data_IF_463167616326
#
_entry.id   IF_463167616326
#
_cell.length_a   1.000
_cell.length_b   1.000
_cell.length_c   1.000
_cell.angle_alpha   90.00
_cell.angle_beta   90.00
_cell.angle_gamma   90.00
#
_symmetry.space_group_name_H-M   'P 1'
#
loop_
_entity.id
_entity.type
_entity.pdbx_description
1 polymer ?
#
# COMPACT_ATOMS: atom_id res chain seq x y z
N UNK A 1 17.93 -3.63 5.01
CA UNK A 1 16.44 -2.66 4.65
C UNK A 1 16.72 -1.78 3.73
N UNK A 2 17.45 -1.96 2.67
CA UNK A 2 17.44 -1.79 1.38
C UNK A 2 16.29 -2.11 0.59
N UNK A 3 16.04 -1.78 -0.63
CA UNK A 3 15.77 -2.24 -1.50
C UNK A 3 16.29 -3.75 -1.92
N UNK A 4 15.11 -4.79 -2.46
CA UNK A 4 15.46 -5.94 -3.08
C UNK A 4 15.86 -5.78 -4.32
N UNK A 5 17.33 -6.36 -4.47
CA UNK A 5 17.66 -6.06 -5.75
C UNK A 5 17.57 -7.69 -6.92
N UNK A 6 17.02 -8.86 -5.93
CA UNK A 6 17.10 -10.22 -6.36
C UNK A 6 16.53 -10.83 -5.61
N UNK A 7 15.86 -11.68 -6.18
CA UNK A 7 15.24 -12.82 -5.38
C UNK A 7 15.05 -14.28 -6.02
N UNK A 8 14.85 -15.11 -5.58
CA UNK A 8 14.70 -16.57 -6.26
C UNK A 8 13.23 -16.96 -6.76
N UNK A 9 13.72 -17.43 -8.25
CA UNK A 9 12.56 -17.99 -9.04
C UNK A 9 11.48 -19.22 -8.34
N UNK A 10 10.52 -18.87 -8.48
CA UNK A 10 9.22 -20.08 -7.72
C UNK A 10 8.87 -21.04 -9.06
N UNK A 11 8.78 -22.34 -8.88
CA UNK A 11 8.09 -22.94 -9.35
C UNK A 11 6.36 -22.79 -9.70
N UNK A 12 5.60 -23.47 -10.11
CA UNK A 12 4.49 -23.40 -10.67
C UNK A 12 3.76 -23.68 -9.07
N UNK A 13 4.29 -24.54 -7.86
CA UNK A 13 4.00 -24.61 -7.19
C UNK A 13 4.39 -23.32 -5.61
N UNK A 14 4.64 -22.52 -5.96
CA UNK A 14 5.60 -21.15 -5.29
C UNK A 14 6.66 -21.69 -4.38
N UNK A 15 7.33 -22.55 -4.42
CA UNK A 15 8.54 -23.12 -3.94
C UNK A 15 9.84 -22.65 -4.84
N UNK A 16 10.99 -21.96 -4.27
CA UNK A 16 12.18 -21.35 -4.55
C UNK A 16 12.73 -22.61 -5.53
N UNK A 17 13.31 -21.77 -6.42
CA UNK A 17 13.91 -22.70 -7.51
C UNK A 17 15.81 -22.83 -7.04
N UNK A 18 16.49 -23.35 -7.84
CA UNK A 18 18.05 -23.01 -7.68
C UNK A 18 18.12 -21.68 -8.12
N UNK A 19 17.36 -20.89 -8.95
CA UNK A 19 17.45 -20.12 -10.03
C UNK A 19 17.37 -18.10 -9.21
N UNK A 20 18.94 -17.17 -9.14
CA UNK A 20 18.16 -16.57 -8.72
C UNK A 20 18.17 -15.67 -10.11
N UNK A 21 17.34 -14.58 -9.76
CA UNK A 21 16.81 -13.28 -10.76
C UNK A 21 17.53 -12.17 -10.34
N UNK A 22 18.24 -11.78 -10.78
CA UNK A 22 18.20 -9.93 -10.51
C UNK A 22 18.23 -9.43 -10.99
N UNK A 23 16.70 -8.73 -9.95
CA UNK A 23 15.65 -8.08 -10.26
C UNK A 23 14.99 -7.83 -8.89
N UNK A 24 14.10 -6.55 -9.19
CA UNK A 24 13.06 -6.86 -7.85
C UNK A 24 11.99 -7.98 -8.01
N UNK A 25 11.78 -8.83 -6.87
CA UNK A 25 10.48 -9.67 -7.82
C UNK A 25 9.44 -8.52 -7.22
N UNK A 26 8.77 -9.03 -8.81
CA UNK A 26 7.36 -8.44 -9.23
C UNK A 26 6.38 -8.86 -8.30
N UNK A 27 5.00 -7.97 -7.98
CA UNK A 27 4.13 -8.67 -7.66
C UNK A 27 3.01 -9.38 -8.50
N UNK A 28 2.90 -10.56 -8.42
CA UNK A 28 2.04 -11.80 -8.80
C UNK A 28 1.17 -12.02 -7.85
N UNK A 29 0.12 -12.35 -8.56
CA UNK A 29 -1.44 -12.42 -7.86
C UNK A 29 -0.97 -13.84 -8.45
N UNK A 30 -0.22 -15.18 -7.15
CA UNK A 30 -0.55 -16.75 -6.73
C UNK A 30 -1.86 -16.30 -6.21
N UNK A 31 -3.00 -16.28 -6.61
CA UNK A 31 -4.46 -16.22 -6.18
C UNK A 31 -4.89 -17.96 -6.22
N UNK A 32 -5.47 -18.86 -5.31
CA UNK A 32 -5.61 -20.38 -5.29
C UNK A 32 -6.96 -19.80 -5.54
N UNK A 33 -7.71 -19.11 -6.32
CA UNK A 33 -9.32 -18.59 -6.26
C UNK A 33 -9.32 -19.82 -7.82
N UNK A 34 -9.98 -21.31 -6.99
CA UNK A 34 -10.61 -22.13 -7.98
C UNK A 34 -11.34 -21.09 -8.74
N UNK A 35 -10.90 -21.34 -10.34
CA UNK A 35 -12.11 -21.30 -11.23
C UNK A 35 -13.29 -21.28 -11.01
N UNK A 36 -14.13 -20.21 -11.00
CA UNK A 36 -15.49 -20.65 -10.82
C UNK A 36 -16.29 -21.46 -12.02
N UNK A 37 -16.63 -22.72 -11.86
CA UNK A 37 -17.16 -23.36 -12.72
C UNK A 37 -18.24 -22.22 -13.77
N UNK A 38 -18.00 -22.45 -14.88
CA UNK A 38 -18.77 -21.67 -15.53
C UNK A 38 -20.19 -22.11 -15.40
N UNK A 39 -21.26 -21.49 -14.38
CA UNK A 39 -22.47 -21.37 -14.27
C UNK A 39 -23.32 -20.56 -15.53
N UNK A 40 -23.81 -21.19 -16.15
CA UNK A 40 -24.71 -20.71 -17.44
C UNK A 40 -25.50 -19.78 -16.39
N UNK A 41 -24.96 -18.50 -16.79
CA UNK A 41 -26.48 -17.37 -16.49
C UNK A 41 -25.31 -15.86 -15.98
N UNK A 42 -25.17 -15.01 -16.12
CA UNK A 42 -25.06 -13.61 -15.80
C UNK A 42 -23.15 -13.76 -15.26
N UNK A 43 -22.61 -13.45 -16.16
CA UNK A 43 -20.96 -12.75 -15.94
C UNK A 43 -21.44 -11.33 -15.53
N UNK A 44 -21.49 -11.56 -14.18
CA UNK A 44 -21.59 -10.40 -12.96
C UNK A 44 -20.19 -9.59 -12.99
N UNK A 45 -19.26 -10.28 -12.92
CA UNK A 45 -17.96 -9.87 -11.84
C UNK A 45 -16.65 -9.77 -12.46
N UNK A 46 -16.72 -9.66 -14.36
CA UNK A 46 -15.69 -9.95 -15.18
C UNK A 46 -15.80 -7.96 -15.73
N UNK A 47 -16.76 -7.35 -15.54
CA UNK A 47 -17.02 -5.91 -16.50
C UNK A 47 -16.11 -5.02 -15.97
N UNK A 48 -15.94 -5.26 -14.27
CA UNK A 48 -15.18 -4.14 -13.75
C UNK A 48 -14.18 -3.68 -13.73
N UNK A 49 -13.28 -4.86 -14.69
CA UNK A 49 -11.71 -4.49 -15.07
C UNK A 49 -11.67 -3.85 -16.53
N UNK A 50 -12.82 -3.23 -17.07
CA UNK A 50 -12.89 -2.85 -19.00
C UNK A 50 -12.39 -1.39 -18.76
N UNK A 51 -11.31 -0.34 -18.73
CA UNK A 51 -11.24 1.13 -18.82
C UNK A 51 -12.43 0.99 -20.56
N UNK A 52 -12.50 2.58 -20.42
CA UNK A 52 -13.57 2.63 -21.53
C UNK A 52 -13.20 2.44 -22.85
N UNK A 53 -11.95 2.52 -22.99
CA UNK A 53 -11.38 1.04 -24.29
C UNK A 53 -11.86 -0.28 -24.64
N UNK A 54 -12.47 -1.00 -23.87
CA UNK A 54 -12.51 -2.41 -23.67
C UNK A 54 -11.16 -3.12 -23.22
N UNK A 55 -10.64 -2.76 -22.81
CA UNK A 55 -9.09 -3.38 -21.73
C UNK A 55 -9.28 -4.06 -21.36
N UNK A 56 -9.73 -5.38 -20.48
CA UNK A 56 -9.41 -5.92 -19.80
C UNK A 56 -8.52 -5.49 -18.85
N UNK A 57 -8.81 -4.90 -17.48
CA UNK A 57 -7.76 -4.69 -16.71
C UNK A 57 -7.10 -5.33 -15.73
N UNK A 58 -5.43 -5.51 -16.04
CA UNK A 58 -4.94 -6.64 -15.38
C UNK A 58 -4.78 -6.13 -13.63
N UNK A 59 -5.29 -6.54 -12.91
CA UNK A 59 -4.78 -6.16 -11.41
C UNK A 59 -3.38 -6.64 -10.54
N UNK A 60 -2.44 -7.02 -11.60
CA UNK A 60 -1.18 -6.99 -11.64
C UNK A 60 -0.24 -6.22 -11.71
N UNK A 61 -0.70 -5.27 -13.28
CA UNK A 61 -0.10 -4.49 -14.35
C UNK A 61 -0.38 -3.10 -13.28
N UNK A 62 -1.52 -2.70 -12.91
CA UNK A 62 -1.71 -1.75 -11.25
C UNK A 62 -0.89 -1.91 -10.53
N UNK A 63 -0.42 -3.09 -9.69
CA UNK A 63 -0.07 -2.57 -8.49
C UNK A 63 1.02 -2.49 -8.70
N UNK A 64 2.01 -3.13 -10.07
CA UNK A 64 3.38 -3.46 -10.49
C UNK A 64 3.66 -1.71 -10.73
N UNK A 65 2.93 -0.73 -11.66
CA UNK A 65 2.50 0.39 -11.96
C UNK A 65 1.97 1.43 -10.98
N UNK A 66 1.82 1.10 -10.09
CA UNK A 66 2.35 1.94 -8.56
C UNK A 66 3.49 1.67 -8.13
N UNK A 67 3.72 0.29 -8.11
CA UNK A 67 5.50 0.19 -7.22
C UNK A 67 6.43 0.91 -7.95
N UNK A 68 5.85 0.85 -9.26
CA UNK A 68 7.13 1.72 -10.27
C UNK A 68 7.16 3.12 -9.83
N UNK A 69 6.10 3.51 -9.85
CA UNK A 69 5.69 5.14 -9.57
C UNK A 69 6.28 5.86 -8.38
N UNK A 70 5.80 4.68 -7.25
CA UNK A 70 6.43 4.89 -5.97
C UNK A 70 7.80 5.22 -5.77
N UNK A 71 8.79 4.12 -6.72
CA UNK A 71 9.71 4.06 -6.52
C UNK A 71 10.77 5.04 -7.59
N UNK A 72 9.90 5.72 -8.55
CA UNK A 72 10.50 6.65 -9.18
C UNK A 72 10.28 7.89 -8.38
N UNK A 73 9.28 7.91 -7.55
CA UNK A 73 8.81 9.27 -6.51
C UNK A 73 9.33 9.23 -5.49
N UNK A 74 10.22 7.90 -4.97
CA UNK A 74 11.18 7.88 -3.76
C UNK A 74 12.59 8.35 -4.10
N UNK A 75 12.68 8.25 -5.64
CA UNK A 75 14.08 8.92 -5.83
C UNK A 75 14.03 10.58 -6.18
N UNK A 76 13.15 11.31 -6.31
CA UNK A 76 13.30 12.56 -6.50
C UNK A 76 13.68 13.15 -5.24
N UNK A 77 14.23 14.34 -5.84
CA UNK A 77 14.53 15.06 -4.32
C UNK A 77 13.49 15.69 -3.43
N UNK A 78 13.97 15.90 -1.66
CA UNK A 78 12.16 16.15 -1.37
C UNK A 78 11.50 17.42 -1.73
N UNK A 79 12.08 17.94 -2.26
CA UNK A 79 11.42 19.77 -2.92
C UNK A 79 10.07 19.16 -3.75
N UNK A 80 10.33 17.98 -4.63
CA UNK A 80 9.77 17.55 -5.54
C UNK A 80 8.49 16.39 -5.30
N UNK A 81 8.67 16.09 -3.89
CA UNK A 81 8.14 15.16 -3.15
C UNK A 81 5.95 15.70 -3.24
N UNK A 82 6.10 16.42 -3.68
CA UNK A 82 4.83 17.10 -3.40
C UNK A 82 3.90 16.82 -2.40
N UNK A 83 4.10 16.52 -1.15
CA UNK A 83 4.02 16.43 0.12
C UNK A 83 3.32 17.37 0.95
N UNK A 84 2.90 17.57 2.15
CA UNK A 84 3.05 18.26 2.92
C UNK A 84 4.59 18.16 3.99
N UNK A 85 4.81 19.17 4.19
CA UNK A 85 6.44 19.82 4.94
C UNK A 85 6.34 18.59 6.33
N UNK A 86 4.95 18.71 6.94
CA UNK A 86 5.18 17.41 8.13
C UNK A 86 5.49 15.85 7.15
N UNK A 87 4.75 15.39 6.33
CA UNK A 87 5.27 14.22 5.87
C UNK A 87 6.23 13.66 5.14
N UNK A 88 7.33 15.39 4.68
CA UNK A 88 8.70 15.17 4.05
C UNK A 88 9.24 14.79 5.49
N UNK A 89 8.96 15.21 6.53
CA UNK A 89 9.66 15.46 7.91
C UNK A 89 9.85 13.40 8.46
N UNK A 90 8.46 12.93 8.17
CA UNK A 90 8.22 11.66 8.68
C UNK A 90 8.76 10.95 7.43
N UNK A 91 8.67 10.89 6.34
CA UNK A 91 9.53 10.25 5.38
C UNK A 91 10.76 9.98 5.44
N UNK A 92 11.72 11.19 5.49
CA UNK A 92 12.66 11.30 5.94
C UNK A 92 13.56 10.77 7.18
N UNK A 93 12.58 11.02 8.13
CA UNK A 93 13.07 9.99 9.73
C UNK A 93 12.91 8.65 9.19
N UNK A 94 11.51 8.05 8.83
CA UNK A 94 11.92 6.38 8.13
C UNK A 94 13.00 5.90 7.39
N UNK A 95 13.74 6.69 6.19
CA UNK A 95 14.14 6.53 5.55
C UNK A 95 15.75 6.19 6.32
N UNK A 96 16.35 7.77 6.94
CA UNK A 96 17.01 7.66 7.55
C UNK A 96 17.84 8.01 8.58
N UNK A 97 16.71 8.14 9.30
CA UNK A 97 17.14 8.33 11.19
C UNK A 97 17.79 6.75 11.68
N UNK A 98 18.83 6.69 12.77
CA UNK A 98 19.88 5.58 13.01
C UNK A 98 18.90 5.57 14.03
N UNK A 99 18.18 4.57 14.15
CA UNK A 99 17.09 3.61 15.37
C UNK A 99 18.33 3.18 15.95
N UNK A 100 18.10 3.50 17.34
CA UNK A 100 18.74 2.67 18.45
C UNK A 100 18.70 0.97 18.40
N UNK A 101 17.31 0.60 18.36
CA UNK A 101 17.00 -0.44 18.23
C UNK A 101 16.61 -1.49 17.09
N UNK A 102 15.58 -1.24 16.51
CA UNK A 102 15.02 -2.22 15.16
C UNK A 102 14.81 -1.16 13.90
N UNK A 103 15.46 -0.94 12.92
CA UNK A 103 15.19 0.10 11.81
C UNK A 103 13.90 -0.57 11.05
N UNK A 104 13.14 0.08 10.59
CA UNK A 104 11.52 -0.53 9.78
C UNK A 104 12.50 -1.00 8.28
N UNK A 105 11.50 -2.20 8.66
CA UNK A 105 12.32 -2.75 7.07
C UNK A 105 11.45 -2.33 5.82
N UNK A 106 12.25 -2.65 4.58
CA UNK A 106 11.98 -2.12 3.58
C UNK A 106 10.53 -2.21 2.75
N UNK A 107 10.02 -3.18 3.43
CA UNK A 107 8.57 -3.02 2.68
C UNK A 107 7.77 -2.80 3.73
N UNK A 108 7.78 -2.28 5.00
CA UNK A 108 7.30 -1.63 5.83
C UNK A 108 7.24 0.05 5.64
N UNK A 109 8.83 0.87 5.16
CA UNK A 109 8.28 2.27 4.84
C UNK A 109 7.67 2.33 3.83
N UNK A 110 7.84 1.58 2.42
CA UNK A 110 7.45 0.97 0.96
C UNK A 110 5.57 0.78 1.21
N UNK A 111 5.28 0.13 2.01
CA UNK A 111 3.97 0.25 2.48
C UNK A 111 3.18 2.01 2.75
N UNK A 112 4.13 1.86 3.51
CA UNK A 112 3.76 3.71 3.96
C UNK A 112 3.28 4.70 3.10
N UNK A 113 4.87 4.59 2.05
CA UNK A 113 4.85 5.39 1.02
C UNK A 113 3.41 5.22 -0.19
N UNK A 114 3.20 4.07 0.05
CA UNK A 114 2.38 3.91 -1.03
C UNK A 114 0.90 4.61 -0.62
N UNK A 115 1.05 4.22 0.20
CA UNK A 115 -0.31 4.72 1.07
C UNK A 115 0.00 6.43 0.59
N UNK A 116 0.86 7.15 1.33
CA UNK A 116 1.05 8.48 1.18
C UNK A 116 1.02 8.77 -0.44
N UNK A 117 1.59 8.02 -1.45
CA UNK A 117 1.82 8.57 -2.68
C UNK A 117 0.47 8.49 -3.05
N UNK A 118 -0.30 7.50 -3.25
CA UNK A 118 -1.96 7.38 -3.58
C UNK A 118 -2.54 8.35 -3.16
N UNK A 119 -2.58 8.72 -1.52
CA UNK A 119 -3.27 10.21 -1.32
C UNK A 119 -3.05 11.24 -1.34
N UNK A 120 -1.39 11.96 -1.26
CA UNK A 120 -1.02 12.84 -0.93
C UNK A 120 -1.01 13.54 -2.44
N UNK A 121 -0.25 12.26 -3.47
CA UNK A 121 0.20 12.62 -4.93
C UNK A 121 0.03 12.22 -5.75
N UNK A 122 -0.51 11.38 -6.14
CA UNK A 122 -1.14 10.58 -7.31
C UNK A 122 -2.57 11.35 -7.63
N UNK A 123 -2.85 12.07 -6.91
CA UNK A 123 -4.62 12.78 -7.47
C UNK A 123 -3.98 14.12 -8.02
N UNK A 124 -2.69 14.63 -7.88
CA UNK A 124 -2.20 15.98 -8.12
C UNK A 124 -1.56 15.64 -9.33
N UNK A 125 -0.93 14.71 -9.57
CA UNK A 125 0.48 14.32 -10.20
C UNK A 125 0.52 14.24 -11.39
N UNK A 126 1.09 13.15 -12.34
CA UNK A 126 0.79 13.16 -13.66
C UNK A 126 -0.21 12.33 -14.49
N UNK A 127 -0.48 12.38 -15.21
CA UNK A 127 -1.81 11.58 -16.09
C UNK A 127 -1.62 10.18 -15.57
N UNK A 128 -0.22 9.54 -15.29
CA UNK A 128 -0.40 7.99 -14.89
C UNK A 128 -0.66 7.93 -13.23
N UNK A 129 -0.69 9.07 -12.71
CA UNK A 129 -0.87 9.18 -10.80
C UNK A 129 -2.48 9.36 -11.01
N UNK A 130 -2.83 9.90 -11.82
CA UNK A 130 -4.58 10.27 -11.87
C UNK A 130 -5.26 8.78 -12.22
N UNK A 131 -4.59 8.71 -13.30
CA UNK A 131 -5.20 7.11 -13.84
C UNK A 131 -5.40 6.27 -12.04
N UNK A 132 -4.48 5.95 -12.01
CA UNK A 132 -4.42 4.76 -10.62
C UNK A 132 -5.32 5.22 -9.29
N UNK A 133 -5.58 6.48 -9.15
CA UNK A 133 -6.45 7.12 -8.15
C UNK A 133 -7.72 6.59 -8.71
N UNK A 134 -7.79 7.38 -10.10
CA UNK A 134 -9.24 7.23 -10.86
C UNK A 134 -9.81 5.69 -10.56
N UNK A 135 -8.69 4.18 -10.55
CA UNK A 135 -8.77 3.63 -10.91
C UNK A 135 -9.79 3.03 -9.21
N UNK A 136 -8.73 2.72 -8.48
CA UNK A 136 -9.33 3.57 -7.02
C UNK A 136 -10.18 3.26 -6.58
N UNK A 137 -10.77 4.54 -7.01
CA UNK A 137 -12.12 5.37 -6.92
C UNK A 137 -13.40 4.23 -7.15
N UNK A 138 -13.23 4.19 -8.37
CA UNK A 138 -14.25 3.07 -9.29
C UNK A 138 -14.13 1.63 -8.95
N UNK A 139 -13.07 0.81 -7.98
CA UNK A 139 -13.53 -0.02 -7.44
C UNK A 139 -13.73 0.16 -6.02
N UNK A 140 -13.70 1.28 -5.40
CA UNK A 140 -14.40 1.08 -4.44
C UNK A 140 -15.51 1.61 -4.70
N UNK A 141 -15.82 2.78 -5.14
CA UNK A 141 -17.23 2.89 -5.58
C UNK A 141 -18.69 1.60 -5.82
N UNK A 142 -17.85 0.40 -6.91
CA UNK A 142 -18.17 -0.97 -7.22
C UNK A 142 -18.83 -1.59 -5.99
N UNK A 143 -17.77 -1.81 -4.96
CA UNK A 143 -17.41 -2.83 -3.67
C UNK A 143 -18.67 -1.77 -2.62
N UNK A 144 -18.15 -0.21 -2.49
CA UNK A 144 -18.94 0.18 -1.35
C UNK A 144 -18.88 1.68 -1.69
N UNK A 145 -19.65 2.17 -2.25
CA UNK A 145 -19.33 3.89 -2.59
C UNK A 145 -19.11 4.87 -1.33
N UNK A 146 -19.46 4.19 -0.49
CA UNK A 146 -19.91 5.74 1.08
C UNK A 146 -18.43 4.74 1.52
N UNK A 147 -17.51 4.07 1.30
CA UNK A 147 -16.21 3.81 2.12
C UNK A 147 -14.56 3.67 1.12
N UNK A 148 -14.10 4.79 1.08
CA UNK A 148 -12.71 5.10 0.68
C UNK A 148 -11.65 3.49 1.50
N UNK A 149 -11.19 2.85 0.64
CA UNK A 149 -10.56 1.56 1.03
C UNK A 149 -8.77 1.29 0.79
N UNK A 150 -7.93 1.43 1.33
CA UNK A 150 -7.02 1.11 0.72
C UNK A 150 -6.66 -0.79 1.28
N UNK A 151 -6.45 -1.38 0.54
CA UNK A 151 -5.60 -3.01 1.06
C UNK A 151 -3.83 -2.74 0.63
N UNK A 152 -3.28 -2.91 1.97
CA UNK A 152 -1.97 -3.43 2.03
C UNK A 152 -1.46 -4.86 2.29
N UNK A 153 -1.07 -5.89 1.23
CA UNK A 153 -0.83 -7.00 1.69
C UNK A 153 0.51 -7.06 1.74
N UNK A 154 0.75 -7.58 3.01
CA UNK A 154 2.18 -7.90 3.63
C UNK A 154 1.94 -9.19 4.05
N UNK A 155 3.79 -10.19 3.73
CA UNK A 155 3.71 -11.17 4.37
C UNK A 155 3.27 -11.30 6.04
N UNK A 156 3.30 -12.79 6.57
CA UNK A 156 3.42 -12.86 7.28
C UNK A 156 4.79 -12.49 8.32
N UNK A 157 4.78 -12.10 9.77
CA UNK A 157 6.00 -11.37 10.17
C UNK A 157 6.53 -9.93 9.46
N UNK A 158 5.81 -9.44 8.93
CA UNK A 158 6.86 -8.31 7.87
C UNK A 158 6.19 -6.64 8.53
N UNK A 159 5.59 -7.23 10.24
CA UNK A 159 5.85 -6.20 11.16
C UNK A 159 4.29 -5.14 10.63
N UNK A 160 3.36 -5.56 10.15
CA UNK A 160 2.21 -4.99 9.75
C UNK A 160 1.52 -4.37 11.00
N UNK A 161 1.59 -4.19 12.37
CA UNK A 161 1.50 -3.50 13.43
C UNK A 161 2.25 -2.08 12.53
N UNK A 162 4.09 -2.42 12.93
CA UNK A 162 4.70 -1.09 12.02
C UNK A 162 4.22 0.09 11.58
N UNK A 163 3.50 -0.87 10.60
CA UNK A 163 2.98 -0.08 9.35
C UNK A 163 1.85 1.01 9.82
N UNK A 164 0.88 0.16 10.48
CA UNK A 164 -0.46 0.85 11.28
C UNK A 164 0.15 2.02 11.95
N UNK A 165 0.92 1.86 13.05
CA UNK A 165 1.65 2.85 14.01
C UNK A 165 1.86 4.30 13.11
N UNK A 166 2.88 3.65 11.71
CA UNK A 166 3.31 4.66 10.99
C UNK A 166 2.12 5.35 10.35
N UNK A 167 1.06 4.62 9.52
CA UNK A 167 -0.21 5.38 9.35
C UNK A 167 -0.99 6.35 9.93
N UNK A 168 -0.72 5.93 11.45
CA UNK A 168 -1.45 6.39 12.35
C UNK A 168 -0.54 7.65 12.87
N UNK A 169 0.46 7.51 12.69
CA UNK A 169 1.39 8.85 13.24
C UNK A 169 1.36 9.85 11.83
N UNK A 170 1.82 9.24 10.48
CA UNK A 170 1.29 10.28 9.57
C UNK A 170 -0.41 11.11 9.80
N UNK A 171 -0.80 10.79 9.74
CA UNK A 171 -2.60 10.77 9.81
C UNK A 171 -3.00 12.30 10.80
N UNK A 172 -2.26 11.49 12.24
CA UNK A 172 -2.65 12.62 13.48
C UNK A 172 -1.70 13.71 13.33
N UNK A 173 0.28 13.79 13.11
CA UNK A 173 0.75 14.63 13.27
C UNK A 173 0.28 15.89 11.88
N UNK A 174 -0.19 14.87 10.74
CA UNK A 174 -0.90 15.72 9.29
C UNK A 174 -2.02 16.89 10.08
N UNK A 175 -2.71 16.07 10.53
CA UNK A 175 -3.83 16.46 11.26
C UNK A 175 -4.22 17.77 12.47
N UNK A 176 -2.79 17.63 13.16
CA UNK A 176 -2.78 18.56 13.76
C UNK A 176 -2.10 19.64 13.77
N UNK A 177 -1.07 19.57 13.08
CA UNK A 177 -0.49 20.65 12.09
C UNK A 177 -1.06 21.44 10.90
N UNK A 178 -1.85 21.04 10.22
CA UNK A 178 -3.04 21.13 9.12
C UNK A 178 -4.63 21.04 9.66
N UNK A 179 -4.95 21.83 10.42
CA UNK A 179 -6.56 21.39 10.83
C UNK A 179 -7.32 21.49 9.80
N UNK A 180 -7.31 22.73 8.57
CA UNK A 180 -7.82 22.75 7.80
C UNK A 180 -8.21 21.89 6.75
N UNK A 181 -6.99 20.71 6.87
CA UNK A 181 -6.51 19.74 5.86
C UNK A 181 -7.75 18.61 6.30
N UNK A 182 -9.02 18.59 5.62
CA UNK A 182 -10.08 17.48 5.68
C UNK A 182 -9.26 15.94 5.26
N UNK A 183 -8.54 15.95 4.85
CA UNK A 183 -7.78 14.79 4.64
C UNK A 183 -7.65 13.88 5.54
N UNK A 184 -6.79 14.35 6.89
CA UNK A 184 -6.24 13.64 7.74
C UNK A 184 -6.92 13.75 9.03
N UNK A 185 -6.86 12.44 9.65
CA UNK A 185 -8.06 11.91 10.77
C UNK A 185 -6.91 12.15 12.36
N UNK A 186 -7.46 12.44 12.89
CA UNK A 186 -7.16 12.25 14.81
C UNK A 186 -7.42 10.72 15.35
N UNK A 187 -8.72 10.47 14.69
CA UNK A 187 -9.88 9.40 15.45
C UNK A 187 -9.19 8.21 14.09
N UNK A 188 -9.18 7.03 15.20
CA UNK A 188 -9.03 5.55 14.72
C UNK A 188 -9.77 4.47 14.80
N UNK A 189 -10.03 4.14 14.56
CA UNK A 189 -10.92 2.54 14.42
C UNK A 189 -10.14 1.44 14.21
N UNK A 190 -9.81 0.81 15.05
CA UNK A 190 -9.28 -0.96 14.80
C UNK A 190 -9.83 -1.92 14.42
N UNK A 191 -10.38 -2.34 14.06
CA UNK A 191 -11.21 -3.83 14.21
C UNK A 191 -10.30 -5.11 13.99
N UNK A 192 -10.22 -5.94 14.77
CA UNK A 192 -8.91 -7.24 14.55
C UNK A 192 -10.49 -8.37 15.09
N UNK A 193 -10.65 -9.12 13.91
CA UNK A 193 -10.81 -10.80 13.83
C UNK A 193 -10.75 -11.32 15.42
N UNK A 194 -10.43 -11.73 16.37
CA UNK A 194 -10.27 -11.83 17.76
C UNK A 194 -9.40 -11.35 18.67
N UNK A 195 -9.65 -12.30 19.90
CA UNK A 195 -8.86 -11.27 20.93
C UNK A 195 -7.29 -11.45 21.51
N UNK A 196 -6.80 -12.42 20.86
CA UNK A 196 -5.30 -12.49 20.22
C UNK A 196 -4.72 -11.55 19.82
N UNK A 197 -5.06 -11.35 18.37
CA UNK A 197 -5.13 -10.24 17.97
C UNK A 197 -5.58 -8.74 18.10
N UNK A 198 -6.46 -8.71 18.71
CA UNK A 198 -6.94 -7.19 19.88
C UNK A 198 -5.52 -7.00 20.87
N UNK A 199 -5.32 -8.21 21.84
CA UNK A 199 -4.43 -7.57 22.37
C UNK A 199 -2.81 -7.63 22.31
N UNK A 200 -2.21 -7.83 20.87
CA UNK A 200 -1.08 -7.49 20.43
C UNK A 200 -1.29 -6.25 19.42
N UNK A 201 -2.55 -5.59 19.51
CA UNK A 201 -2.74 -3.76 18.59
C UNK A 201 -2.74 -2.90 19.94
N UNK A 202 -3.17 -3.34 21.23
CA UNK A 202 -2.72 -2.43 22.16
C UNK A 202 -1.54 -1.71 22.37
N UNK A 203 -0.41 -2.26 21.91
CA UNK A 203 1.00 -1.49 21.75
C UNK A 203 0.85 -0.03 20.28
N UNK A 204 -0.31 -0.03 19.65
CA UNK A 204 -0.72 0.93 18.97
C UNK A 204 -1.54 1.87 20.09
N UNK A 205 -1.47 1.74 20.82
CA UNK A 205 -2.08 2.89 22.51
C UNK A 205 -1.02 3.48 22.77
N UNK A 206 -1.40 5.17 23.10
CA UNK A 206 0.21 5.68 23.78
C UNK A 206 -0.14 5.68 25.34
N UNK A 207 -1.04 5.01 25.85
CA UNK A 207 -0.99 4.68 27.20
C UNK A 207 -0.98 4.00 27.59
N UNK A 208 -0.52 2.78 26.89
CA UNK A 208 -0.68 1.33 26.92
C UNK A 208 1.11 0.94 27.55
N UNK A 209 1.46 0.17 29.25
CA UNK A 209 2.33 0.64 29.77
C UNK A 209 3.28 -0.64 29.29
#
# INVERSE_FOLDING_TARGET
>A
YAEPERHWELDEQGQPTSVIVHRRRQSALVSPIPKAKKVRGKAVQADFLADETGQEYNPVEVINGIRSAVESWRRLPESQWQVTPTTARLLRHWRTHEFANQRPFFCQVEAVETVIWMTEVAPRSSAQGRRFWAHLEAANAASNPDLLRLALKLATGAGKTTVMAMLIAWQTLNAVRHPNARRFSKGFLVVAPGITIKDRLRVLQPNDP
#
